data_IF_692245079014
#
_entry.id   IF_692245079014
#
_cell.length_a   1.000
_cell.length_b   1.000
_cell.length_c   1.000
_cell.angle_alpha   90.00
_cell.angle_beta   90.00
_cell.angle_gamma   90.00
#
_symmetry.space_group_name_H-M   'P 1'
#
loop_
_entity.id
_entity.type
_entity.pdbx_description
1 polymer ?
#
# COMPACT_ATOMS: atom_id res chain seq x y z
N UNK A 1 -3.86 15.52 -2.05
CA UNK A 1 -3.24 15.23 -1.31
C UNK A 1 -1.93 16.18 -2.35
N UNK A 2 -1.34 17.65 -2.08
CA UNK A 2 -0.22 17.29 -2.98
C UNK A 2 1.33 17.48 -2.22
N UNK A 3 1.83 16.36 -2.97
CA UNK A 3 3.11 15.75 -2.69
C UNK A 3 4.55 16.88 -2.43
N UNK A 4 5.00 16.57 -0.92
CA UNK A 4 5.72 17.08 -0.70
C UNK A 4 7.27 17.01 -1.73
N UNK A 5 7.14 15.82 -2.35
CA UNK A 5 8.32 15.45 -2.65
C UNK A 5 8.08 14.13 -3.49
N UNK A 6 8.51 14.13 -5.31
CA UNK A 6 8.33 12.78 -6.44
C UNK A 6 6.76 13.26 -6.77
N UNK A 7 6.63 12.00 -7.81
CA UNK A 7 5.45 11.97 -8.70
C UNK A 7 4.91 10.38 -8.71
N UNK A 8 3.62 10.62 -8.27
CA UNK A 8 2.84 9.76 -8.26
C UNK A 8 3.13 8.50 -9.96
N UNK A 9 2.77 9.25 -11.09
CA UNK A 9 3.51 8.93 -12.44
C UNK A 9 4.64 8.00 -12.28
N UNK A 10 5.54 7.36 -12.51
CA UNK A 10 4.30 6.33 -13.64
C UNK A 10 3.59 5.48 -13.11
N UNK A 11 4.13 4.94 -11.86
CA UNK A 11 3.00 3.77 -11.03
C UNK A 11 2.03 3.75 -10.66
N UNK A 12 1.27 5.19 -10.24
CA UNK A 12 0.46 5.21 -9.66
C UNK A 12 -0.55 6.04 -10.38
N UNK A 13 -1.40 5.64 -11.49
CA UNK A 13 -2.80 6.05 -12.05
C UNK A 13 -3.76 6.97 -11.81
N UNK A 14 -3.66 8.20 -11.40
CA UNK A 14 -4.38 9.08 -10.83
C UNK A 14 -6.09 9.02 -11.82
N UNK A 15 -5.94 8.75 -12.87
CA UNK A 15 -7.44 9.00 -13.82
C UNK A 15 -8.02 7.70 -13.21
N UNK A 16 -7.43 6.29 -13.15
CA UNK A 16 -7.78 5.33 -12.95
C UNK A 16 -7.83 4.74 -11.57
N UNK A 17 -7.26 5.47 -10.77
CA UNK A 17 -7.16 4.88 -9.41
C UNK A 17 -6.18 3.31 -9.28
N UNK A 18 -5.69 3.31 -9.91
CA UNK A 18 -4.79 1.90 -9.69
C UNK A 18 -3.19 2.24 -9.75
N UNK A 19 -2.63 1.12 -8.73
CA UNK A 19 -1.43 0.85 -9.66
C UNK A 19 -1.02 0.60 -10.94
N UNK A 20 -0.13 0.69 -11.75
CA UNK A 20 0.03 0.32 -13.40
C UNK A 20 1.32 -0.37 -12.99
N UNK A 21 2.02 -1.25 -13.98
CA UNK A 21 3.29 -1.31 -14.11
C UNK A 21 3.93 -1.41 -15.51
N UNK A 22 5.33 -1.50 -16.12
CA UNK A 22 5.55 -1.67 -17.07
C UNK A 22 5.30 -2.88 -17.51
N UNK A 23 5.25 -3.60 -18.82
CA UNK A 23 5.37 -4.46 -19.34
C UNK A 23 6.52 -5.35 -19.87
N UNK A 24 7.11 -5.67 -18.58
CA UNK A 24 8.07 -6.72 -18.74
C UNK A 24 8.41 -7.63 -18.01
N UNK A 25 9.21 -8.71 -18.06
CA UNK A 25 9.27 -9.82 -17.00
C UNK A 25 10.65 -9.06 -16.08
N UNK A 26 9.98 -8.73 -15.34
CA UNK A 26 10.85 -7.81 -13.60
C UNK A 26 10.13 -7.78 -12.51
N UNK A 27 10.45 -8.08 -11.62
CA UNK A 27 9.89 -7.78 -10.33
C UNK A 27 9.45 -6.75 -9.92
N UNK A 28 8.40 -5.71 -9.64
CA UNK A 28 8.00 -4.70 -8.93
C UNK A 28 8.19 -4.59 -7.69
N UNK A 29 8.94 -3.80 -6.65
CA UNK A 29 9.04 -4.09 -4.96
C UNK A 29 8.32 -2.57 -4.88
N UNK A 30 7.52 -2.55 -3.79
CA UNK A 30 6.23 -2.05 -3.17
C UNK A 30 6.66 -1.90 -1.59
N UNK A 31 6.59 -0.71 -1.36
CA UNK A 31 6.63 -0.12 0.40
C UNK A 31 5.35 1.11 0.35
N UNK A 32 5.11 0.77 1.52
CA UNK A 32 4.15 1.89 2.03
C UNK A 32 4.79 2.11 3.83
N UNK A 33 4.74 3.59 3.83
CA UNK A 33 5.18 4.10 5.43
C UNK A 33 4.95 5.14 5.67
N UNK A 34 3.54 5.01 6.79
CA UNK A 34 2.89 5.81 7.47
C UNK A 34 3.18 5.50 9.08
N UNK A 35 3.13 7.57 9.16
CA UNK A 35 3.59 7.85 10.37
C UNK A 35 1.88 8.72 10.86
N UNK A 36 1.39 8.30 11.70
CA UNK A 36 -0.04 8.50 12.34
C UNK A 36 0.03 7.63 13.57
N UNK A 37 -1.74 8.09 13.89
CA UNK A 37 -2.04 7.29 15.29
C UNK A 37 -3.49 6.99 15.51
N UNK A 38 -3.43 5.68 15.83
CA UNK A 38 -5.40 5.59 16.13
C UNK A 38 -5.70 6.46 17.41
N UNK A 39 -6.68 6.69 18.27
CA UNK A 39 -7.51 7.42 18.96
C UNK A 39 -6.46 6.39 20.59
N UNK A 40 -6.53 7.40 21.09
CA UNK A 40 -6.05 6.64 22.72
C UNK A 40 -6.58 5.43 23.16
N UNK A 41 -6.12 4.82 23.65
CA UNK A 41 -6.47 3.47 24.22
C UNK A 41 -6.92 2.47 23.28
N UNK A 42 -6.70 2.63 21.72
CA UNK A 42 -7.11 1.83 21.37
C UNK A 42 -6.05 0.33 21.46
N UNK A 43 -6.29 -0.83 21.62
CA UNK A 43 -5.61 -1.52 22.07
C UNK A 43 -5.46 -2.59 20.97
N UNK A 44 -6.56 -3.91 20.08
CA UNK A 44 -6.14 -4.48 19.56
C UNK A 44 -6.36 -3.61 17.89
N UNK A 45 -5.46 -3.21 17.20
CA UNK A 45 -5.96 -2.97 15.90
C UNK A 45 -4.91 -3.21 14.66
N UNK A 46 -5.22 -2.63 13.58
CA UNK A 46 -4.27 -3.28 12.12
C UNK A 46 -4.70 -2.08 11.21
N UNK A 47 -3.79 -2.34 10.27
CA UNK A 47 -3.98 -1.63 9.07
C UNK A 47 -3.41 -2.99 8.21
N UNK A 48 -4.54 -2.66 7.10
CA UNK A 48 -4.68 -3.34 5.61
C UNK A 48 -4.64 -2.94 4.64
N UNK A 49 -4.24 -3.55 3.51
CA UNK A 49 -3.85 -2.96 2.54
C UNK A 49 -4.40 -4.52 1.50
N UNK A 50 -4.97 -4.23 0.56
CA UNK A 50 -5.39 -5.36 -0.37
C UNK A 50 -4.84 -4.98 -1.79
N UNK A 51 -4.63 -5.80 -2.48
CA UNK A 51 -3.78 -5.44 -4.16
C UNK A 51 -4.58 -6.68 -5.02
N UNK A 52 -5.67 -6.03 -5.88
CA UNK A 52 -6.11 -6.62 -6.86
C UNK A 52 -5.29 -7.55 -7.39
N UNK A 53 -5.57 -8.64 -8.46
CA UNK A 53 -4.53 -9.25 -9.06
C UNK A 53 -5.40 -10.76 -9.58
N UNK A 54 -4.63 -11.52 -10.59
CA UNK A 54 -5.36 -13.15 -11.28
C UNK A 54 -5.81 -13.57 -9.65
N UNK A 55 -4.73 -13.26 -8.57
CA UNK A 55 -5.16 -14.26 -7.24
C UNK A 55 -4.66 -12.56 -6.58
N UNK A 56 -5.58 -11.98 -5.51
CA UNK A 56 -5.72 -10.66 -4.54
C UNK A 56 -4.54 -11.19 -3.34
N UNK A 57 -3.80 -10.28 -3.25
CA UNK A 57 -2.68 -9.98 -2.32
C UNK A 57 -3.59 -9.62 -1.05
N UNK A 58 -3.17 -9.75 0.21
CA UNK A 58 -3.42 -9.04 1.37
C UNK A 58 -2.80 -8.73 2.56
N UNK A 59 -2.13 -7.47 2.81
CA UNK A 59 -1.15 -7.15 3.79
C UNK A 59 -1.97 -7.05 4.92
N UNK A 60 -1.47 -7.70 5.80
CA UNK A 60 -1.99 -6.62 7.08
C UNK A 60 -0.93 -6.52 8.43
N UNK A 61 -0.83 -5.56 9.03
CA UNK A 61 0.13 -5.24 9.96
C UNK A 61 -0.83 -5.04 11.03
N UNK A 62 -1.26 -5.98 12.25
CA UNK A 62 -1.72 -6.28 13.38
C UNK A 62 -0.64 -5.83 14.56
N UNK A 63 -1.73 -5.30 15.43
CA UNK A 63 -0.80 -5.33 16.86
C UNK A 63 -1.82 -4.94 17.65
N UNK A 64 -1.56 -4.85 18.97
CA UNK A 64 -2.14 -5.21 20.37
C UNK A 64 -1.54 -4.29 21.60
N UNK A 65 -2.06 -4.19 22.22
CA UNK A 65 -1.65 -3.37 23.65
C UNK A 65 -0.36 -3.09 23.61
N UNK A 66 0.63 -4.24 23.66
CA UNK A 66 1.71 -4.16 24.11
C UNK A 66 2.74 -3.29 23.13
N UNK A 67 2.16 -2.69 21.92
CA UNK A 67 3.17 -2.38 20.83
C UNK A 67 2.33 -0.44 21.17
N UNK A 68 3.58 0.32 21.47
CA UNK A 68 2.32 1.66 21.39
C UNK A 68 3.02 2.63 20.14
N UNK A 69 3.96 2.65 19.65
CA UNK A 69 3.83 3.22 18.49
C UNK A 69 2.75 2.36 17.55
N UNK A 70 2.20 3.76 16.51
CA UNK A 70 1.01 3.48 15.56
C UNK A 70 1.58 3.61 14.33
N UNK A 71 3.18 3.76 14.14
CA UNK A 71 3.40 4.10 12.98
C UNK A 71 3.58 2.08 12.06
N UNK A 72 3.06 2.67 10.34
CA UNK A 72 3.24 1.69 9.90
C UNK A 72 4.37 1.16 8.61
N UNK A 73 4.67 0.08 8.18
CA UNK A 73 5.53 -0.06 7.45
C UNK A 73 4.96 -1.66 6.82
N UNK A 74 4.09 -1.60 5.50
CA UNK A 74 3.70 -2.47 4.57
C UNK A 74 4.53 -2.54 3.34
N UNK A 75 5.55 -4.18 3.21
CA UNK A 75 6.39 -3.77 2.21
C UNK A 75 6.32 -5.45 1.53
N UNK A 76 6.27 -5.46 -0.19
CA UNK A 76 6.19 -6.54 -0.83
C UNK A 76 6.25 -6.71 -1.90
N UNK A 77 6.77 -7.71 -2.69
CA UNK A 77 7.09 -7.54 -4.02
C UNK A 77 5.82 -8.18 -5.31
N UNK A 78 5.43 -8.13 -6.28
CA UNK A 78 4.97 -8.40 -7.38
C UNK A 78 5.41 -9.37 -8.41
N UNK A 79 5.35 -10.19 -9.13
CA UNK A 79 6.87 -11.07 -10.14
C UNK A 79 5.73 -10.39 -11.30
N UNK A 80 6.06 -9.37 -12.02
CA UNK A 80 5.33 -8.55 -12.93
C UNK A 80 6.05 -10.01 -14.60
N UNK A 81 5.06 -10.19 -15.05
CA UNK A 81 4.90 -11.60 -16.11
C UNK A 81 4.88 -10.34 -17.33
N UNK A 82 5.70 -10.37 -18.42
CA UNK A 82 5.00 -9.40 -19.73
C UNK A 82 3.49 -10.36 -20.40
N UNK A 83 3.08 -9.51 -20.37
CA UNK A 83 1.51 -9.57 -20.66
C UNK A 83 0.87 -10.13 -19.93
N UNK A 84 1.16 -10.48 -18.79
CA UNK A 84 0.41 -10.59 -17.51
C UNK A 84 -0.34 -9.69 -16.89
N UNK A 85 -1.35 -10.50 -16.03
CA UNK A 85 -2.51 -9.68 -15.49
C UNK A 85 -1.93 -8.28 -14.96
N UNK A 86 -0.90 -8.06 -13.73
CA UNK A 86 -0.72 -7.10 -13.90
C UNK A 86 -0.29 -5.73 -14.60
N UNK A 87 0.34 -6.33 -15.85
CA UNK A 87 0.80 -5.56 -17.39
C UNK A 87 -0.68 -5.15 -18.04
N UNK A 88 -1.60 -5.96 -18.08
CA UNK A 88 -2.96 -5.85 -18.67
C UNK A 88 -3.24 -5.05 -18.12
N UNK A 89 -3.90 -5.06 -17.12
CA UNK A 89 -4.65 -4.48 -15.97
C UNK A 89 -4.35 -3.32 -14.78
N UNK A 90 -3.08 -3.41 -14.07
CA UNK A 90 -2.99 -2.98 -13.12
C UNK A 90 -3.50 -3.24 -11.96
N UNK A 91 -3.39 -2.71 -10.41
CA UNK A 91 -3.99 -3.41 -9.36
C UNK A 91 -4.42 -2.09 -8.44
N UNK A 92 -5.82 -2.63 -8.44
CA UNK A 92 -6.61 -1.39 -7.50
C UNK A 92 -6.18 -1.67 -5.65
N UNK A 93 -5.62 -0.50 -5.52
CA UNK A 93 -5.08 -0.52 -4.07
C UNK A 93 -6.35 -0.21 -2.80
N UNK A 94 -6.68 -1.21 -2.31
CA UNK A 94 -7.80 -0.85 -1.21
C UNK A 94 -7.09 -1.20 0.19
N UNK A 95 -7.31 0.19 0.66
CA UNK A 95 -6.58 0.34 2.31
C UNK A 95 -7.47 0.44 3.75
N UNK A 96 -7.53 -0.16 4.09
CA UNK A 96 -8.85 -0.24 5.83
C UNK A 96 -7.73 -0.54 7.11
N UNK A 97 -8.11 0.63 7.53
CA UNK A 97 -8.14 0.90 9.19
C UNK A 97 -9.08 0.14 10.21
N UNK A 98 -8.47 -1.09 10.90
CA UNK A 98 -9.50 -1.46 11.43
C UNK A 98 -9.15 -1.31 13.23
N UNK A 99 -10.32 -1.58 14.07
CA UNK A 99 -10.68 -1.33 15.48
C UNK A 99 -10.89 0.16 15.63
N UNK A 100 -10.25 1.22 14.83
CA UNK A 100 -10.76 2.33 14.98
C UNK A 100 -10.06 3.20 13.52
N UNK A 101 -10.32 4.93 13.32
CA UNK A 101 -10.14 5.63 12.02
C UNK A 101 -8.75 5.63 12.52
N UNK A 102 -7.78 5.77 12.08
CA UNK A 102 -6.29 5.89 11.48
C UNK A 102 -5.89 7.91 11.19
N UNK A 103 -5.55 8.63 11.95
CA UNK A 103 -5.27 9.63 11.25
C UNK A 103 -3.55 10.04 11.12
N UNK A 104 -3.45 9.22 9.46
CA UNK A 104 -2.01 10.37 8.85
C UNK A 104 -1.42 11.82 8.80
N UNK A 105 -0.01 11.40 8.97
CA UNK A 105 0.56 12.89 9.31
C UNK A 105 1.58 12.74 8.06
N UNK A 106 2.12 11.69 8.31
CA UNK A 106 3.36 11.68 7.11
C UNK A 106 2.77 10.36 6.21
N UNK A 107 2.79 10.02 4.90
CA UNK A 107 2.60 9.17 4.13
C UNK A 107 4.17 8.96 3.17
N UNK A 108 4.58 7.85 3.39
CA UNK A 108 5.40 7.94 1.85
C UNK A 108 4.80 6.27 1.39
N UNK A 109 4.95 6.33 0.19
CA UNK A 109 4.82 5.33 -0.77
C UNK A 109 5.80 5.19 -1.59
N UNK A 110 6.09 3.77 -2.48
CA UNK A 110 6.93 3.70 -3.28
C UNK A 110 6.71 2.45 -4.11
N UNK A 111 6.77 2.66 -4.99
CA UNK A 111 6.68 1.25 -6.24
C UNK A 111 8.04 1.35 -7.45
N UNK A 112 8.68 0.43 -7.12
CA UNK A 112 9.94 0.86 -8.30
C UNK A 112 9.62 -0.77 -8.86
N UNK A 113 10.12 -0.56 -10.16
CA UNK A 113 10.00 -1.35 -11.26
C UNK A 113 11.23 -1.36 -12.07
#
# INVERSE_FOLDING_TARGET
LTPSSGTLAPFFDTDNNKMVVFNENKTLLFKLSIVGTWPSGTANRSMQLTFSGSVPDTLVSSRNAATTTDNILLATFFSVDKDGFLATNGSTLTIQSNGAAFTATTIKIIAEQ
#
